data_IF_199960620871
#
_entry.id   IF_199960620871
#
_cell.length_a   1.000
_cell.length_b   1.000
_cell.length_c   1.000
_cell.angle_alpha   90.00
_cell.angle_beta   90.00
_cell.angle_gamma   90.00
#
_symmetry.space_group_name_H-M   'P 1'
#
loop_
_entity.id
_entity.type
_entity.pdbx_description
1 polymer ?
#
# COMPACT_ATOMS: atom_id res chain seq x y z
N UNK A 1 57.94 17.11 23.34
CA UNK A 1 57.00 17.00 22.45
C UNK A 1 55.94 16.63 22.14
N UNK A 2 55.18 16.15 23.23
CA UNK A 2 53.58 15.76 23.66
C UNK A 2 52.90 16.74 23.51
N UNK A 3 52.88 17.95 24.06
CA UNK A 3 51.97 19.10 24.06
C UNK A 3 52.51 19.71 22.93
N UNK A 4 52.89 19.70 21.66
CA UNK A 4 52.47 19.94 20.61
C UNK A 4 52.03 19.30 19.46
N UNK A 5 51.77 17.80 19.69
CA UNK A 5 50.97 16.92 19.10
C UNK A 5 49.53 17.53 19.40
N UNK A 6 49.69 17.09 20.79
CA UNK A 6 47.57 17.68 21.35
C UNK A 6 47.42 18.85 20.96
N UNK A 7 48.19 20.25 20.31
CA UNK A 7 47.77 21.56 20.04
C UNK A 7 47.58 21.10 18.48
N UNK A 8 48.41 19.98 17.86
CA UNK A 8 47.93 20.19 16.01
C UNK A 8 46.95 19.56 16.13
N UNK A 9 46.32 18.36 17.10
CA UNK A 9 45.14 17.32 17.08
C UNK A 9 44.06 18.74 17.28
N UNK A 10 44.30 19.67 18.34
CA UNK A 10 43.03 20.40 18.77
C UNK A 10 42.98 21.40 17.67
N UNK A 11 44.03 22.19 17.18
CA UNK A 11 43.73 22.93 15.78
C UNK A 11 43.30 22.23 14.42
N UNK A 12 43.70 20.71 14.65
CA UNK A 12 42.80 20.48 13.39
C UNK A 12 41.20 19.73 13.46
N UNK A 13 40.68 19.69 14.32
CA UNK A 13 39.10 19.76 15.20
C UNK A 13 38.65 20.35 14.81
N UNK A 14 39.47 21.98 14.94
CA UNK A 14 38.60 23.30 14.50
C UNK A 14 38.07 23.81 13.39
N UNK A 15 39.13 23.00 12.11
CA UNK A 15 39.10 22.78 11.18
C UNK A 15 38.06 22.07 10.54
N UNK A 16 37.51 21.46 11.00
CA UNK A 16 36.23 20.17 9.93
C UNK A 16 34.71 21.44 10.42
N UNK A 17 34.67 21.96 8.88
CA UNK A 17 33.53 22.88 8.29
C UNK A 17 32.53 21.44 8.95
N UNK A 18 31.57 21.73 9.39
CA UNK A 18 30.90 21.38 10.45
C UNK A 18 29.44 21.05 9.61
N UNK A 19 29.28 20.05 8.83
CA UNK A 19 28.23 19.71 7.55
C UNK A 19 26.94 19.36 8.45
N UNK A 20 26.11 19.91 8.37
CA UNK A 20 24.54 19.73 9.42
C UNK A 20 23.87 19.22 7.92
N UNK A 21 23.55 17.91 8.14
CA UNK A 21 22.55 17.58 7.60
C UNK A 21 21.36 17.71 8.03
N UNK A 22 20.19 18.05 6.64
CA UNK A 22 18.90 18.32 7.24
C UNK A 22 18.29 17.48 6.35
N UNK A 23 16.65 16.90 6.61
CA UNK A 23 16.06 15.75 6.07
C UNK A 23 15.06 16.47 6.09
N UNK A 24 14.26 16.46 4.95
CA UNK A 24 12.70 16.61 4.49
C UNK A 24 11.86 16.24 3.51
N UNK A 25 10.30 16.18 3.85
CA UNK A 25 9.78 15.93 2.93
C UNK A 25 9.23 16.81 2.22
N UNK A 26 9.07 16.25 0.42
CA UNK A 26 9.11 16.79 -0.43
C UNK A 26 7.60 17.60 -0.22
N UNK A 27 7.32 18.64 -0.71
CA UNK A 27 6.04 19.65 -0.53
C UNK A 27 6.67 20.53 0.71
N UNK A 28 7.53 20.29 1.47
CA UNK A 28 7.18 20.74 2.80
C UNK A 28 8.26 22.19 2.91
N UNK A 29 8.38 23.04 3.48
CA UNK A 29 9.33 24.32 3.84
C UNK A 29 10.33 23.49 4.22
N UNK A 30 11.88 24.08 4.15
CA UNK A 30 12.75 23.76 5.25
C UNK A 30 13.78 25.04 5.40
N UNK A 31 13.87 25.07 7.17
CA UNK A 31 14.19 26.28 7.28
C UNK A 31 15.99 25.81 7.87
N UNK A 32 16.71 26.66 6.87
CA UNK A 32 18.47 26.65 7.42
C UNK A 32 18.98 27.91 8.45
N UNK A 33 18.99 27.51 9.36
CA UNK A 33 19.42 28.41 10.33
C UNK A 33 20.66 28.83 9.93
N UNK A 34 20.89 30.44 10.48
CA UNK A 34 22.05 31.11 10.76
C UNK A 34 22.15 31.30 12.16
N UNK A 35 22.67 30.18 12.85
CA UNK A 35 23.06 30.23 14.26
C UNK A 35 24.03 31.11 14.66
N UNK A 36 24.22 31.99 14.04
CA UNK A 36 25.68 32.64 14.17
C UNK A 36 25.27 33.96 15.27
N UNK A 37 25.94 33.93 16.58
CA UNK A 37 25.87 35.06 17.62
C UNK A 37 26.17 36.53 17.53
N UNK A 38 27.24 36.67 16.41
CA UNK A 38 28.16 37.73 16.27
C UNK A 38 27.79 38.47 15.33
N UNK A 39 26.55 38.73 14.71
CA UNK A 39 26.37 39.18 13.05
C UNK A 39 26.44 40.86 13.27
N UNK A 40 27.41 41.51 12.58
CA UNK A 40 27.88 42.91 12.84
C UNK A 40 27.36 43.68 11.70
N UNK A 41 26.82 44.78 12.01
CA UNK A 41 26.30 45.79 11.13
C UNK A 41 26.64 45.88 9.63
N UNK A 42 27.95 45.96 9.53
CA UNK A 42 28.81 45.62 8.42
C UNK A 42 28.75 44.46 7.71
N UNK A 43 28.43 43.43 7.57
CA UNK A 43 28.04 41.80 7.66
C UNK A 43 27.24 42.14 5.91
N UNK A 44 28.17 40.90 4.98
CA UNK A 44 27.24 40.47 3.96
C UNK A 44 26.94 38.90 4.37
N UNK A 45 25.66 39.16 4.18
CA UNK A 45 25.43 37.07 4.58
C UNK A 45 24.68 36.24 2.85
N UNK A 46 25.89 35.38 2.23
CA UNK A 46 25.36 34.87 1.19
C UNK A 46 25.11 33.26 1.81
N UNK A 47 24.10 32.90 0.46
CA UNK A 47 23.59 31.62 0.62
C UNK A 47 24.60 31.40 -0.73
N UNK A 48 24.27 30.35 -0.78
CA UNK A 48 25.24 29.48 -1.92
C UNK A 48 24.44 28.25 -2.37
N UNK A 49 24.32 27.53 -3.74
CA UNK A 49 23.70 25.83 -3.80
C UNK A 49 24.87 25.21 -4.63
N UNK A 50 24.95 23.93 -4.07
CA UNK A 50 25.65 23.21 -4.90
C UNK A 50 27.34 23.41 -4.75
N UNK A 51 27.75 22.21 -5.97
CA UNK A 51 29.16 21.99 -5.74
C UNK A 51 29.49 23.06 -6.37
N UNK A 52 28.61 23.75 -7.76
CA UNK A 52 29.38 24.77 -8.06
C UNK A 52 29.13 26.58 -7.13
N UNK A 53 28.40 26.33 -6.63
CA UNK A 53 28.66 27.50 -5.15
C UNK A 53 27.43 28.69 -5.58
N UNK A 54 26.61 28.57 -6.35
CA UNK A 54 26.07 29.45 -7.27
C UNK A 54 25.17 30.14 -6.12
N UNK A 55 25.33 31.58 -5.74
CA UNK A 55 24.52 32.01 -5.73
C UNK A 55 22.96 32.39 -5.58
N UNK A 56 22.48 32.11 -4.34
CA UNK A 56 20.76 32.21 -4.22
C UNK A 56 20.08 32.92 -3.66
N UNK A 57 20.98 33.40 -2.37
CA UNK A 57 19.96 34.95 -1.68
C UNK A 57 21.51 35.66 -1.28
N UNK A 58 21.33 36.67 -0.96
CA UNK A 58 22.42 38.02 -0.34
C UNK A 58 21.49 38.80 0.81
N UNK A 59 21.96 39.16 1.62
CA UNK A 59 21.68 40.25 2.38
C UNK A 59 22.81 40.62 2.80
N UNK A 60 22.68 42.33 2.82
CA UNK A 60 23.73 43.27 3.26
C UNK A 60 22.94 43.89 4.12
N UNK A 61 23.58 43.89 5.50
CA UNK A 61 23.24 44.27 6.51
C UNK A 61 23.05 46.20 6.93
N UNK A 62 24.24 46.32 6.23
CA UNK A 62 24.48 47.88 6.31
C UNK A 62 23.16 48.56 5.97
N UNK A 63 23.41 48.33 4.61
CA UNK A 63 21.94 48.63 3.43
C UNK A 63 20.83 48.22 4.18
N UNK A 64 20.70 47.38 4.51
CA UNK A 64 18.98 46.66 5.15
C UNK A 64 18.69 45.80 3.91
N UNK A 65 19.11 46.04 3.19
CA UNK A 65 18.58 45.47 1.45
C UNK A 65 19.12 43.82 1.92
N UNK A 66 18.08 43.16 0.51
CA UNK A 66 18.32 41.60 0.87
C UNK A 66 17.91 41.20 -0.99
N UNK A 67 18.22 40.11 -1.82
CA UNK A 67 17.93 39.49 -2.76
C UNK A 67 18.00 38.01 -3.01
N UNK A 68 17.20 37.46 -3.73
CA UNK A 68 17.05 36.29 -4.10
C UNK A 68 17.51 36.16 -5.51
N UNK A 69 18.11 34.88 -5.69
CA UNK A 69 18.33 34.15 -7.32
C UNK A 69 17.47 33.32 -7.59
N UNK A 70 16.89 32.95 -8.71
CA UNK A 70 16.31 31.86 -9.11
C UNK A 70 16.97 30.74 -9.44
N UNK A 71 18.48 30.56 -9.44
CA UNK A 71 19.28 29.83 -10.16
C UNK A 71 19.38 30.06 -11.56
N UNK A 72 20.04 28.92 -12.06
CA UNK A 72 20.49 29.13 -13.32
C UNK A 72 19.38 28.33 -14.22
N UNK A 73 18.80 27.22 -13.59
CA UNK A 73 17.81 26.73 -14.27
C UNK A 73 16.04 27.42 -13.92
N UNK A 74 16.28 28.39 -13.29
CA UNK A 74 14.97 28.85 -11.92
C UNK A 74 14.31 28.10 -11.44
N UNK A 75 14.49 26.90 -10.99
CA UNK A 75 14.20 26.01 -9.82
C UNK A 75 14.05 26.77 -8.10
N UNK A 76 14.42 27.78 -7.83
CA UNK A 76 14.45 28.72 -6.95
C UNK A 76 13.55 29.85 -7.15
N UNK A 77 12.59 29.88 -8.17
CA UNK A 77 11.76 30.87 -8.40
C UNK A 77 10.56 30.85 -7.32
N UNK A 78 10.47 32.29 -6.63
CA UNK A 78 9.57 31.72 -6.11
C UNK A 78 9.32 31.26 -5.24
N UNK A 79 10.15 30.54 -4.20
CA UNK A 79 10.33 29.72 -3.10
C UNK A 79 11.40 29.91 -1.98
N UNK A 80 12.33 30.55 -1.86
CA UNK A 80 13.23 32.00 -1.70
C UNK A 80 12.66 32.80 -0.46
N UNK A 81 12.84 32.24 0.86
CA UNK A 81 12.30 33.53 1.92
C UNK A 81 13.46 33.81 2.67
N UNK A 82 14.28 34.62 2.96
CA UNK A 82 15.26 35.18 3.53
C UNK A 82 15.03 36.10 4.61
N UNK A 83 15.42 35.87 5.97
CA UNK A 83 14.95 36.68 7.59
C UNK A 83 15.68 37.21 7.45
N UNK A 84 15.36 39.08 7.32
CA UNK A 84 16.66 39.56 7.19
C UNK A 84 17.03 40.43 8.76
N UNK A 85 16.22 39.58 9.93
CA UNK A 85 16.86 39.80 11.29
C UNK A 85 18.09 38.87 11.89
N UNK A 86 17.51 37.59 11.22
CA UNK A 86 18.37 36.45 11.71
C UNK A 86 19.67 35.88 10.94
N UNK A 87 19.05 36.19 9.05
CA UNK A 87 19.88 36.08 7.67
C UNK A 87 19.86 34.32 7.89
N UNK A 88 18.91 33.70 7.97
CA UNK A 88 18.18 32.46 7.92
C UNK A 88 17.75 32.35 6.39
N UNK A 89 17.83 31.32 5.68
CA UNK A 89 16.90 31.09 4.54
C UNK A 89 15.94 30.33 5.07
N UNK A 90 15.21 29.91 4.49
CA UNK A 90 13.34 29.20 3.98
C UNK A 90 12.99 29.14 2.48
N UNK A 91 13.19 27.44 2.32
CA UNK A 91 13.00 27.06 0.85
C UNK A 91 11.09 26.50 1.51
N UNK A 92 10.69 26.95 0.45
CA UNK A 92 9.18 26.61 0.63
C UNK A 92 8.95 26.01 -0.54
N UNK A 93 7.80 25.00 -0.66
CA UNK A 93 7.70 23.96 -1.21
C UNK A 93 8.28 22.94 -2.01
N UNK A 94 9.46 22.39 -1.26
CA UNK A 94 10.74 21.72 -1.56
C UNK A 94 10.65 20.84 -2.48
N UNK A 95 11.42 20.60 -3.37
CA UNK A 95 11.52 18.86 -4.24
C UNK A 95 12.89 18.19 -4.66
N UNK A 96 12.85 17.61 -4.82
CA UNK A 96 14.10 16.29 -5.07
C UNK A 96 15.18 17.84 -6.01
N UNK A 97 14.98 18.28 -6.64
CA UNK A 97 16.25 18.71 -7.60
C UNK A 97 16.56 20.46 -6.74
N UNK A 98 15.81 20.70 -5.28
CA UNK A 98 16.46 21.26 -4.41
C UNK A 98 17.24 20.59 -2.95
N UNK A 99 17.56 18.81 -3.56
CA UNK A 99 18.17 18.17 -2.66
C UNK A 99 20.10 18.61 -3.03
N UNK A 100 20.55 18.44 -2.06
CA UNK A 100 21.96 19.08 -2.24
C UNK A 100 22.55 20.23 -1.40
N UNK A 101 24.24 20.86 -0.98
CA UNK A 101 24.80 21.13 -0.38
C UNK A 101 24.29 22.75 -0.56
N UNK A 102 23.82 23.59 0.67
CA UNK A 102 23.73 24.99 1.03
C UNK A 102 25.19 25.50 2.04
N UNK A 103 25.43 26.86 1.20
CA UNK A 103 26.62 26.91 1.99
C UNK A 103 26.10 28.71 2.51
N UNK A 104 25.98 28.68 3.65
CA UNK A 104 26.04 29.98 4.49
C UNK A 104 27.66 30.45 4.40
N UNK A 105 27.86 32.13 3.84
CA UNK A 105 29.02 32.42 4.38
C UNK A 105 29.01 33.98 4.87
N UNK A 106 29.81 34.71 5.54
CA UNK A 106 29.38 35.70 6.03
C UNK A 106 30.82 36.36 5.86
N UNK A 107 30.87 37.58 5.09
CA UNK A 107 31.83 38.48 4.88
C UNK A 107 31.35 40.08 5.73
N UNK A 108 32.65 39.99 6.68
CA UNK A 108 32.61 41.14 7.39
C UNK A 108 34.05 41.52 7.83
N UNK A 109 34.12 42.05 9.03
CA UNK A 109 35.36 42.06 9.89
C UNK A 109 36.34 40.20 9.78
N UNK A 110 34.82 39.15 10.07
CA UNK A 110 35.39 37.97 10.30
C UNK A 110 34.92 36.82 9.41
N UNK A 111 35.46 36.02 8.40
CA UNK A 111 35.49 35.61 7.70
C UNK A 111 34.65 34.19 8.48
N UNK A 112 33.15 33.64 8.23
CA UNK A 112 32.89 32.28 8.28
C UNK A 112 31.93 31.77 7.88
N UNK A 113 31.46 29.90 7.37
CA UNK A 113 31.03 29.54 6.69
C UNK A 113 30.36 28.65 7.32
N UNK A 114 29.34 27.97 7.02
CA UNK A 114 28.81 26.98 7.96
C UNK A 114 27.91 26.14 6.04
N UNK A 115 27.82 24.48 6.35
CA UNK A 115 27.10 23.86 5.27
C UNK A 115 25.81 22.95 5.82
N UNK A 116 25.22 23.18 4.95
CA UNK A 116 24.20 22.14 5.13
C UNK A 116 23.84 21.41 4.06
N UNK A 117 23.99 19.99 4.36
CA UNK A 117 23.20 19.03 3.70
C UNK A 117 21.57 18.59 3.28
N UNK A 118 21.27 18.95 2.49
CA UNK A 118 19.50 19.01 2.42
C UNK A 118 19.29 17.61 1.57
N UNK A 119 18.59 16.73 2.39
CA UNK A 119 18.21 15.72 1.59
C UNK A 119 16.66 15.54 1.65
N UNK A 120 16.12 15.48 0.64
CA UNK A 120 14.41 15.75 0.41
C UNK A 120 14.21 13.94 0.02
N UNK A 121 13.14 13.85 0.40
CA UNK A 121 12.70 12.52 0.38
C UNK A 121 10.84 12.67 0.08
N UNK A 122 10.12 11.48 -0.66
CA UNK A 122 9.23 11.80 -0.98
C UNK A 122 8.08 10.85 0.24
N UNK A 123 6.88 11.60 0.07
CA UNK A 123 5.79 11.14 1.22
C UNK A 123 5.71 9.59 0.99
N UNK A 124 5.52 8.76 2.26
CA UNK A 124 5.59 7.22 2.52
C UNK A 124 3.83 6.82 1.97
N UNK A 125 3.85 6.18 0.80
CA UNK A 125 2.97 5.40 1.14
C UNK A 125 2.24 4.54 1.58
N UNK A 126 1.11 3.86 1.94
CA UNK A 126 0.57 2.94 3.08
C UNK A 126 0.91 1.54 2.30
N UNK A 127 1.85 0.33 2.87
CA UNK A 127 1.90 -0.88 2.34
C UNK A 127 0.53 -1.45 2.40
N UNK A 128 0.62 -1.96 1.03
CA UNK A 128 -0.50 -3.02 0.45
C UNK A 128 0.05 -4.10 0.93
N UNK A 129 -1.09 -4.87 1.68
CA UNK A 129 -0.92 -7.18 1.73
C UNK A 129 -1.72 -7.40 1.27
N UNK A 130 -1.28 -8.57 0.58
CA UNK A 130 -2.54 -9.18 -0.55
C UNK A 130 -2.04 -10.83 -0.14
N UNK A 131 -2.98 -11.31 -0.59
CA UNK A 131 -2.32 -12.95 -0.19
C UNK A 131 -1.57 -13.32 -1.27
N UNK A 132 -0.26 -14.09 -1.84
CA UNK A 132 0.02 -14.96 -2.78
C UNK A 132 -0.24 -15.85 -3.55
N UNK A 133 -0.78 -16.17 -4.33
CA UNK A 133 -1.70 -17.57 -4.72
C UNK A 133 -1.05 -18.27 -6.20
N UNK A 134 0.46 -17.35 -6.16
CA UNK A 134 1.52 -18.10 -7.16
C UNK A 134 2.05 -19.32 -6.72
N UNK A 135 2.49 -19.19 -5.36
CA UNK A 135 3.35 -20.32 -4.53
C UNK A 135 2.05 -21.41 -4.51
N UNK A 136 0.82 -21.56 -4.59
CA UNK A 136 0.11 -22.82 -4.41
C UNK A 136 -0.15 -23.80 -5.04
N UNK A 137 0.77 -23.43 -6.22
CA UNK A 137 0.71 -24.76 -7.67
C UNK A 137 1.44 -26.00 -7.60
N UNK A 138 2.51 -25.47 -6.66
CA UNK A 138 3.84 -26.42 -6.77
C UNK A 138 3.93 -27.32 -5.82
N UNK A 139 3.01 -27.37 -4.83
CA UNK A 139 3.04 -28.12 -3.51
C UNK A 139 1.89 -29.59 -3.31
N UNK A 140 1.74 -29.92 -4.21
CA UNK A 140 0.55 -31.31 -3.95
C UNK A 140 1.30 -32.26 -2.88
N UNK A 141 1.34 -32.18 -1.69
CA UNK A 141 2.18 -32.92 -0.43
C UNK A 141 1.42 -32.75 0.67
N UNK A 142 0.48 -33.69 0.83
CA UNK A 142 -0.54 -34.26 2.07
C UNK A 142 0.00 -33.97 3.23
N UNK A 143 0.27 -32.62 3.96
CA UNK A 143 0.43 -32.24 5.54
C UNK A 143 -0.47 -31.08 5.38
N UNK A 144 -1.16 -31.49 6.65
CA UNK A 144 -2.17 -30.46 7.10
C UNK A 144 -1.74 -29.40 7.47
N UNK A 145 -0.76 -28.25 7.46
CA UNK A 145 0.17 -26.95 7.70
C UNK A 145 -0.94 -26.40 6.42
N UNK A 146 -1.49 -25.65 6.96
CA UNK A 146 -1.78 -24.58 5.55
C UNK A 146 -1.35 -22.94 5.83
N UNK A 147 -0.21 -22.98 5.17
CA UNK A 147 1.02 -22.20 4.78
C UNK A 147 0.43 -21.19 4.08
N UNK A 148 0.46 -19.93 4.42
CA UNK A 148 -0.52 -18.33 3.86
C UNK A 148 1.03 -17.83 3.31
N UNK A 149 0.53 -17.75 1.86
CA UNK A 149 2.02 -16.78 1.22
C UNK A 149 1.34 -15.31 1.42
N UNK A 150 1.98 -14.00 1.60
CA UNK A 150 1.58 -12.74 1.86
C UNK A 150 2.70 -12.13 0.94
N UNK A 151 2.35 -11.02 0.63
CA UNK A 151 2.95 -10.19 -0.44
C UNK A 151 2.75 -8.65 -0.16
N UNK A 152 3.57 -7.93 0.76
CA UNK A 152 3.68 -6.60 1.27
C UNK A 152 3.98 -6.28 -0.34
N UNK A 153 3.34 -4.95 -0.19
CA UNK A 153 3.65 -4.02 -1.92
C UNK A 153 3.79 -2.79 -1.41
N UNK A 154 4.35 -1.76 -2.25
CA UNK A 154 4.55 -0.49 -2.31
C UNK A 154 4.80 0.04 -3.67
N UNK A 155 4.46 1.30 -4.31
CA UNK A 155 4.72 1.56 -5.12
C UNK A 155 5.63 2.93 -5.75
N UNK A 156 6.11 3.26 -6.61
CA UNK A 156 6.67 4.69 -6.74
C UNK A 156 7.24 5.37 -5.84
N UNK A 157 7.94 4.75 -4.95
CA UNK A 157 9.10 4.63 -3.82
C UNK A 157 10.67 4.71 -4.18
N UNK A 158 11.21 5.56 -3.50
CA UNK A 158 12.82 5.89 -3.82
C UNK A 158 13.24 6.10 -2.17
N UNK A 159 14.61 5.66 -1.50
CA UNK A 159 14.93 5.87 -0.59
C UNK A 159 14.09 5.28 0.51
N UNK A 160 13.63 4.35 0.92
CA UNK A 160 13.10 3.24 1.31
C UNK A 160 13.35 2.03 1.70
N UNK A 161 13.06 1.79 3.26
CA UNK A 161 13.55 0.34 3.50
C UNK A 161 11.64 -0.51 3.81
N UNK A 162 11.55 -1.44 3.10
CA UNK A 162 10.37 -2.15 3.55
C UNK A 162 10.60 -3.37 4.20
N UNK A 163 10.25 -4.22 5.35
CA UNK A 163 9.96 -4.68 6.11
C UNK A 163 9.48 -5.16 6.64
N UNK A 164 9.23 -6.37 7.23
CA UNK A 164 8.48 -7.67 8.09
C UNK A 164 8.48 -7.93 9.08
N UNK A 165 7.41 -7.59 10.04
CA UNK A 165 7.70 -7.62 11.71
C UNK A 165 6.52 -8.65 12.30
N UNK A 166 7.37 -9.65 13.57
CA UNK A 166 6.35 -9.87 14.18
C UNK A 166 6.65 -10.05 15.74
N UNK A 167 5.07 -8.96 15.87
CA UNK A 167 5.50 -8.28 17.24
C UNK A 167 6.48 -7.05 16.96
N UNK A 168 7.72 -7.38 18.12
CA UNK A 168 8.79 -6.17 17.65
C UNK A 168 9.74 -6.80 16.60
N UNK A 169 9.93 -7.81 16.56
CA UNK A 169 10.90 -8.69 15.93
C UNK A 169 11.14 -8.25 14.08
N UNK A 170 12.52 -8.01 13.82
CA UNK A 170 12.69 -7.92 12.27
C UNK A 170 12.19 -9.15 11.75
N UNK A 171 11.63 -9.53 10.60
CA UNK A 171 12.11 -10.91 10.03
C UNK A 171 12.53 -10.76 8.60
N UNK A 172 12.15 -9.81 7.98
CA UNK A 172 12.92 -9.36 6.67
C UNK A 172 12.87 -7.83 6.23
N UNK A 173 13.83 -7.69 5.57
CA UNK A 173 13.72 -6.30 4.66
C UNK A 173 14.49 -6.27 3.78
N UNK A 174 14.04 -5.25 2.55
CA UNK A 174 14.04 -5.02 1.20
C UNK A 174 14.94 -3.24 1.67
N UNK A 175 15.74 -2.67 0.70
CA UNK A 175 16.14 -1.30 0.47
C UNK A 175 16.47 -0.79 -0.78
N UNK A 176 15.41 0.39 -1.41
CA UNK A 176 15.98 0.89 -2.83
C UNK A 176 16.38 2.37 -2.51
N UNK A 177 17.52 2.88 -3.03
CA UNK A 177 17.97 4.01 -3.03
C UNK A 177 17.35 4.75 -4.15
N UNK A 178 16.77 4.08 -5.43
CA UNK A 178 16.59 4.56 -6.67
C UNK A 178 14.74 4.65 -6.26
N UNK A 179 14.74 5.14 -7.71
CA UNK A 179 13.30 5.48 -8.04
C UNK A 179 12.90 3.78 -8.13
N UNK A 180 11.98 3.16 -7.51
CA UNK A 180 11.05 1.78 -7.99
C UNK A 180 9.73 1.94 -7.96
N UNK A 181 9.52 1.40 -9.44
CA UNK A 181 8.10 1.38 -9.53
C UNK A 181 7.25 0.47 -8.62
N UNK A 182 7.53 -0.81 -8.12
CA UNK A 182 7.09 -1.60 -7.85
C UNK A 182 7.65 -2.20 -6.51
N UNK A 183 7.89 -2.14 -5.53
CA UNK A 183 8.76 -3.29 -4.27
C UNK A 183 7.80 -3.83 -3.51
N UNK A 184 8.11 -4.97 -3.78
CA UNK A 184 7.53 -6.29 -2.90
C UNK A 184 8.47 -7.14 -2.15
N UNK A 185 7.79 -7.59 -1.02
CA UNK A 185 8.64 -8.68 0.13
C UNK A 185 7.49 -9.44 0.30
N UNK A 186 7.74 -10.70 0.20
CA UNK A 186 6.77 -11.90 0.71
C UNK A 186 7.24 -12.17 1.93
N UNK A 187 6.34 -13.18 2.74
CA UNK A 187 6.28 -13.48 3.54
C UNK A 187 5.27 -14.94 4.15
N UNK A 188 5.86 -15.86 4.10
CA UNK A 188 4.85 -16.86 4.89
C UNK A 188 4.70 -17.07 5.92
N UNK A 189 3.61 -17.55 6.68
CA UNK A 189 2.83 -17.40 7.84
C UNK A 189 1.99 -18.76 8.10
N UNK A 190 2.32 -19.32 8.74
CA UNK A 190 1.59 -20.34 9.23
C UNK A 190 0.09 -20.32 9.65
N UNK A 191 -0.77 -21.13 9.47
CA UNK A 191 -2.35 -20.15 9.77
C UNK A 191 -2.50 -20.36 11.42
N UNK A 192 -1.75 -20.99 12.01
CA UNK A 192 -2.65 -21.58 13.46
C UNK A 192 -1.59 -20.47 14.52
N UNK A 193 -0.74 -19.68 13.91
CA UNK A 193 -0.19 -18.97 14.53
C UNK A 193 -0.73 -17.64 15.28
N UNK A 194 -1.29 -17.44 16.43
CA UNK A 194 -1.76 -16.47 17.12
C UNK A 194 -0.86 -15.05 17.13
N UNK A 195 0.10 -14.67 15.90
CA UNK A 195 1.27 -13.69 16.20
C UNK A 195 0.60 -12.57 15.30
N UNK A 196 1.06 -11.44 15.94
CA UNK A 196 1.09 -10.50 15.18
C UNK A 196 1.77 -9.82 14.22
N UNK A 197 1.47 -9.61 13.03
CA UNK A 197 2.46 -9.07 11.67
C UNK A 197 2.30 -7.71 11.36
N UNK A 198 3.10 -6.99 10.78
CA UNK A 198 3.21 -5.93 10.45
C UNK A 198 4.10 -5.80 9.04
N UNK A 199 3.61 -5.04 8.26
CA UNK A 199 4.78 -4.80 6.97
C UNK A 199 4.46 -3.04 7.18
N UNK A 200 5.92 -2.86 7.05
CA UNK A 200 6.29 -1.28 7.47
C UNK A 200 7.28 -0.87 6.32
N UNK A 201 6.79 0.27 5.67
CA UNK A 201 8.02 1.25 4.74
C UNK A 201 8.13 2.25 5.92
N UNK A 202 9.42 2.62 5.60
CA UNK A 202 10.50 3.56 6.35
C UNK A 202 11.18 4.28 5.61
N UNK A 203 11.58 5.75 5.73
CA UNK A 203 12.92 6.85 5.30
C UNK A 203 12.94 7.20 6.51
N UNK A 204 14.12 8.11 6.18
CA UNK A 204 15.04 8.96 7.32
C UNK A 204 14.27 9.61 8.42
N UNK A 205 13.22 9.82 7.91
CA UNK A 205 12.24 10.90 8.36
C UNK A 205 11.12 10.41 8.95
N UNK A 206 10.01 9.60 8.76
CA UNK A 206 9.00 8.86 9.24
C UNK A 206 9.32 7.16 8.78
N UNK A 207 7.84 6.72 9.60
CA UNK A 207 7.26 5.29 8.97
C UNK A 207 5.64 5.27 8.56
N UNK A 208 5.73 4.44 7.84
CA UNK A 208 4.02 3.87 7.39
C UNK A 208 3.98 2.14 7.82
N UNK A 209 2.90 2.13 8.82
CA UNK A 209 2.63 0.83 8.91
C UNK A 209 1.30 0.26 8.75
N UNK A 210 1.27 -1.00 8.04
CA UNK A 210 0.00 -1.94 7.72
C UNK A 210 0.19 -3.19 8.76
N UNK A 211 -0.71 -2.87 9.47
CA UNK A 211 -1.08 -4.67 10.76
C UNK A 211 -2.12 -5.73 9.47
N UNK A 212 -1.22 -6.97 9.86
CA UNK A 212 -2.01 -8.22 9.41
C UNK A 212 -3.09 -8.77 9.65
N UNK A 213 -4.26 -8.65 9.78
CA UNK A 213 -5.09 -9.76 9.89
C UNK A 213 -5.05 -10.73 8.90
N UNK A 214 -4.16 -11.91 9.82
CA UNK A 214 -3.89 -13.37 8.99
C UNK A 214 -5.77 -13.70 9.05
N UNK A 215 -6.75 -13.84 9.39
CA UNK A 215 -7.81 -14.40 9.59
C UNK A 215 -8.37 -13.63 8.85
N UNK A 216 -8.55 -12.34 8.03
CA UNK A 216 -9.21 -11.96 7.28
C UNK A 216 -8.34 -12.66 5.58
N UNK A 217 -7.29 -12.46 5.53
CA UNK A 217 -6.70 -12.59 4.47
C UNK A 217 -5.72 -14.63 4.00
N UNK A 218 -5.94 -15.10 5.44
CA UNK A 218 -5.73 -16.49 5.04
C UNK A 218 -7.09 -17.51 5.41
N UNK A 219 -8.00 -17.15 5.91
CA UNK A 219 -9.43 -18.17 5.56
C UNK A 219 -9.77 -18.08 4.21
N UNK A 220 -9.44 -19.37 3.38
CA UNK A 220 -10.33 -19.75 3.01
C UNK A 220 -11.55 -20.14 3.17
N UNK A 221 -12.58 -18.98 3.05
CA UNK A 221 -13.76 -19.32 2.63
C UNK A 221 -14.18 -20.70 2.05
N UNK A 222 -14.77 -21.84 2.74
CA UNK A 222 -15.27 -22.47 2.11
C UNK A 222 -16.84 -22.59 1.16
N UNK A 223 -16.70 -20.93 0.56
CA UNK A 223 -17.92 -20.73 -0.20
C UNK A 223 -18.25 -21.52 -0.96
N UNK A 224 -17.39 -21.72 -2.35
CA UNK A 224 -17.50 -22.38 -3.15
C UNK A 224 -18.43 -24.19 -2.93
N UNK A 225 -17.66 -25.17 -1.62
CA UNK A 225 -18.32 -25.95 -2.43
C UNK A 225 -19.85 -26.13 -1.49
N UNK A 226 -20.20 -25.33 -1.28
CA UNK A 226 -21.46 -24.99 -0.38
C UNK A 226 -22.70 -25.12 -2.00
N UNK A 227 -22.27 -23.92 -2.82
CA UNK A 227 -23.28 -23.67 -4.03
C UNK A 227 -23.44 -24.56 -4.65
N UNK A 228 -22.00 -25.65 -5.14
CA UNK A 228 -22.17 -26.73 -6.47
C UNK A 228 -23.01 -27.97 -5.17
N UNK A 229 -22.99 -27.89 -4.26
CA UNK A 229 -23.42 -29.21 -3.37
C UNK A 229 -25.21 -28.99 -3.30
N UNK A 230 -25.07 -27.71 -3.06
CA UNK A 230 -26.75 -27.20 -3.13
C UNK A 230 -27.23 -27.36 -4.58
N UNK A 231 -27.01 -27.34 -5.54
CA UNK A 231 -26.84 -27.46 -7.26
C UNK A 231 -27.24 -28.77 -7.14
N UNK A 232 -26.36 -29.52 -7.48
CA UNK A 232 -26.33 -30.52 -7.33
C UNK A 232 -27.60 -31.52 -6.18
N UNK A 233 -27.55 -31.31 -5.25
CA UNK A 233 -28.98 -31.51 -4.21
C UNK A 233 -30.02 -31.63 -4.76
N UNK A 234 -30.13 -30.19 -5.50
CA UNK A 234 -31.89 -29.65 -5.79
C UNK A 234 -32.04 -29.86 -7.26
N UNK A 235 -30.30 -30.58 -8.40
CA UNK A 235 -30.71 -31.16 -9.11
C UNK A 235 -31.58 -32.52 -9.53
N UNK A 236 -30.69 -33.41 -7.87
CA UNK A 236 -31.27 -34.41 -8.04
C UNK A 236 -32.66 -34.67 -7.43
N UNK A 237 -32.97 -33.80 -6.54
CA UNK A 237 -34.66 -33.73 -6.18
C UNK A 237 -35.35 -33.62 -7.73
N UNK A 238 -35.30 -32.51 -8.41
CA UNK A 238 -35.85 -32.47 -10.22
C UNK A 238 -36.20 -33.71 -10.76
N UNK A 239 -34.67 -34.54 -10.65
CA UNK A 239 -34.81 -35.76 -11.23
C UNK A 239 -36.05 -36.68 -10.72
N UNK A 240 -35.90 -36.89 -9.18
CA UNK A 240 -36.99 -37.71 -8.63
C UNK A 240 -37.91 -37.42 -9.03
N UNK A 241 -38.39 -35.94 -8.91
CA UNK A 241 -39.30 -35.75 -8.85
C UNK A 241 -40.22 -36.04 -10.47
N UNK A 242 -39.48 -35.83 -11.32
CA UNK A 242 -39.70 -35.88 -13.05
C UNK A 242 -39.96 -37.72 -12.95
N UNK A 243 -39.54 -38.18 -12.54
CA UNK A 243 -39.72 -39.86 -12.10
C UNK A 243 -40.26 -40.09 -11.75
N UNK A 244 -40.84 -39.85 -10.69
CA UNK A 244 -42.14 -40.21 -10.01
C UNK A 244 -43.21 -39.58 -10.56
N UNK A 245 -43.14 -38.53 -11.25
CA UNK A 245 -44.51 -37.97 -11.99
C UNK A 245 -44.63 -38.54 -13.25
N UNK A 246 -43.61 -39.49 -13.98
CA UNK A 246 -43.79 -40.10 -15.22
C UNK A 246 -44.18 -41.10 -14.97
N UNK A 247 -43.64 -41.96 -13.82
CA UNK A 247 -44.64 -43.30 -13.27
C UNK A 247 -46.26 -43.11 -12.94
N UNK A 248 -46.18 -41.71 -12.34
CA UNK A 248 -47.89 -41.44 -11.96
C UNK A 248 -48.67 -41.74 -13.30
N UNK A 249 -48.05 -40.44 -14.15
CA UNK A 249 -48.06 -40.68 -15.09
C UNK A 249 -48.98 -42.02 -16.55
N UNK A 250 -47.46 -42.80 -16.07
CA UNK A 250 -47.82 -44.30 -16.75
C UNK A 250 -49.04 -44.69 -15.99
N UNK A 251 -49.07 -44.94 -14.73
CA UNK A 251 -50.28 -45.82 -14.21
C UNK A 251 -51.41 -45.10 -14.41
N UNK A 252 -51.36 -43.76 -14.79
CA UNK A 252 -52.92 -43.10 -14.91
C UNK A 252 -53.22 -43.80 -16.22
N UNK A 253 -52.48 -43.59 -17.59
CA UNK A 253 -52.77 -44.35 -18.44
C UNK A 253 -52.94 -45.69 -18.66
N UNK A 254 -52.66 -46.00 -18.03
CA UNK A 254 -52.69 -47.93 -17.72
C UNK A 254 -54.50 -48.04 -17.38
N UNK A 255 -54.51 -47.08 -16.26
CA UNK A 255 -55.99 -47.18 -15.91
C UNK A 255 -57.33 -46.87 -16.67
N UNK A 256 -56.56 -45.84 -17.53
CA UNK A 256 -57.48 -45.13 -18.19
C UNK A 256 -58.01 -46.53 -19.63
N UNK A 257 -56.63 -47.07 -19.89
CA UNK A 257 -56.52 -47.82 -20.93
C UNK A 257 -57.46 -49.43 -20.54
N UNK A 258 -57.31 -49.69 -19.27
CA UNK A 258 -58.30 -50.65 -18.68
C UNK A 258 -59.44 -50.05 -18.41
N UNK A 259 -60.26 -49.06 -18.15
CA UNK A 259 -61.62 -48.72 -18.10
C UNK A 259 -62.14 -48.69 -19.73
N UNK A 260 -61.13 -48.16 -20.78
CA UNK A 260 -61.55 -48.33 -22.20
C UNK A 260 -61.98 -49.55 -22.86
N UNK A 261 -61.22 -50.72 -21.85
CA UNK A 261 -61.47 -52.12 -22.61
C UNK A 261 -62.82 -52.10 -21.72
N UNK A 262 -62.88 -52.71 -20.56
CA UNK A 262 -64.08 -52.84 -19.77
C UNK A 262 -65.61 -51.69 -20.43
N UNK A 263 -65.20 -50.98 -20.72
CA UNK A 263 -66.74 -49.87 -21.48
C UNK A 263 -66.48 -50.60 -23.37
N UNK A 264 -65.66 -51.02 -23.95
CA UNK A 264 -65.85 -51.63 -24.91
C UNK A 264 -66.64 -52.98 -24.54
N UNK A 265 -65.96 -54.14 -23.82
CA UNK A 265 -66.82 -55.23 -23.47
C UNK A 265 -68.15 -54.80 -23.06
N UNK A 266 -68.39 -54.32 -22.28
CA UNK A 266 -70.12 -53.84 -22.33
C UNK A 266 -70.73 -53.21 -22.89
N UNK A 267 -70.40 -52.28 -23.79
CA UNK A 267 -71.29 -52.16 -25.02
C UNK A 267 -71.65 -53.41 -26.16
N UNK A 268 -70.57 -54.40 -26.02
CA UNK A 268 -70.70 -55.54 -26.95
C UNK A 268 -72.23 -56.59 -26.43
N UNK A 269 -71.76 -56.63 -24.82
CA UNK A 269 -72.69 -57.18 -24.28
C UNK A 269 -74.51 -56.44 -23.88
N UNK A 270 -74.57 -55.41 -24.65
CA UNK A 270 -75.69 -54.82 -24.48
C UNK A 270 -76.72 -54.54 -25.62
N UNK A 271 -75.92 -54.92 -26.67
CA UNK A 271 -77.05 -55.25 -27.73
C UNK A 271 -77.94 -56.45 -27.75
N UNK A 272 -78.41 -57.04 -26.59
CA UNK A 272 -79.14 -58.07 -26.71
C UNK A 272 -80.65 -57.16 -25.49
N UNK A 273 -81.01 -56.12 -24.77
CA UNK A 273 -81.72 -55.48 -24.08
C UNK A 273 -81.99 -54.34 -24.22
N UNK A 274 -83.91 -53.54 -24.18
CA UNK A 274 -84.22 -52.93 -24.58
C UNK A 274 -84.03 -52.18 -23.31
N UNK A 275 -84.52 -50.47 -23.00
CA UNK A 275 -84.54 -49.38 -22.24
C UNK A 275 -84.85 -48.96 -21.44
N UNK A 276 -84.14 -49.35 -19.94
CA UNK A 276 -84.98 -48.23 -18.78
C UNK A 276 -83.90 -46.86 -18.84
N UNK A 277 -84.58 -45.54 -19.19
CA UNK A 277 -83.60 -44.20 -18.22
C UNK A 277 -83.52 -44.67 -16.93
N UNK A 278 -82.71 -43.93 -16.14
CA UNK A 278 -81.99 -42.91 -15.36
C UNK A 278 -80.70 -42.54 -14.87
N UNK A 279 -80.77 -41.49 -14.96
CA UNK A 279 -80.52 -39.80 -14.70
C UNK A 279 -79.73 -40.39 -13.46
N UNK A 280 -78.23 -40.12 -13.29
CA UNK A 280 -77.37 -39.48 -11.91
C UNK A 280 -76.36 -38.49 -12.35
N UNK A 281 -76.16 -37.54 -11.81
CA UNK A 281 -75.16 -36.81 -11.52
C UNK A 281 -74.13 -36.91 -10.80
N UNK A 282 -73.14 -36.66 -11.41
CA UNK A 282 -71.39 -36.98 -10.52
C UNK A 282 -70.88 -35.57 -10.47
N UNK A 283 -70.81 -34.95 -8.98
CA UNK A 283 -70.04 -34.33 -8.38
C UNK A 283 -68.45 -34.08 -8.55
N UNK A 284 -67.26 -33.54 -9.03
CA UNK A 284 -66.09 -33.52 -9.12
C UNK A 284 -65.98 -32.46 -7.58
N UNK A 285 -64.94 -33.51 -6.70
CA UNK A 285 -64.45 -32.88 -5.90
C UNK A 285 -62.91 -33.00 -5.91
#
# INVERSE_FOLDING_TARGET
>A
MFHMFVLFWLCWWSLINEIQSVSVIEGNSVLLPMDVTEIQEDDNILWKFGAGRILIAKINKHKKTFSTFDGPDGRFRNRLKVDQQTGSLTITNITTEHAGDYQLQIIGAKWSSKTFNVSVYGPLPTPNITRDYSQNLSSSSSSSQQNCSLLCSVVNVSHVTLSWYKGNSLLSSISVSDLSISLSLPLEVEYQEKNSYSCVINNPIRNQTTHLDITELCHTHPASVSLTVLISAAGSLLIVAAVVMCCICKKSRKTVTAFKTLEEDRTDSSKSQKPVRSFMIVQLV
#
